data_IF_359055491434
#
_entry.id   IF_359055491434
#
_cell.length_a   1.000
_cell.length_b   1.000
_cell.length_c   1.000
_cell.angle_alpha   90.00
_cell.angle_beta   90.00
_cell.angle_gamma   90.00
#
_symmetry.space_group_name_H-M   'P 1'
#
loop_
_entity.id
_entity.type
_entity.pdbx_description
1 polymer ?
#
# COMPACT_ATOMS: atom_id res chain seq x y z
N UNK A 1 1.05 -25.73 -6.09
CA UNK A 1 0.39 -24.95 -4.86
C UNK A 1 -1.17 -24.59 -5.13
N UNK A 2 -1.72 -24.71 -4.22
CA UNK A 2 -3.23 -24.52 -4.35
C UNK A 2 -3.98 -23.24 -4.71
N UNK A 3 -4.25 -23.32 -5.83
CA UNK A 3 -4.98 -22.14 -6.08
C UNK A 3 -5.81 -21.33 -5.05
N UNK A 4 -5.18 -20.09 -4.95
CA UNK A 4 -5.85 -19.30 -3.79
C UNK A 4 -7.12 -19.71 -4.17
N UNK A 5 -8.00 -19.30 -2.25
CA UNK A 5 -8.97 -19.40 -2.29
C UNK A 5 -10.11 -18.25 -2.88
N UNK A 6 -10.62 -18.36 -4.29
CA UNK A 6 -11.08 -17.20 -4.55
C UNK A 6 -12.00 -16.43 -3.14
N UNK A 7 -11.12 -15.50 -2.53
CA UNK A 7 -12.13 -14.23 -1.82
C UNK A 7 -13.49 -14.19 -2.61
N UNK A 8 -14.74 -14.35 -2.30
CA UNK A 8 -15.79 -14.51 -2.81
C UNK A 8 -15.99 -13.48 -3.44
N UNK A 9 -16.71 -13.24 -4.66
CA UNK A 9 -17.18 -12.47 -5.50
C UNK A 9 -18.00 -11.17 -4.52
N UNK A 10 -18.60 -11.59 -3.52
CA UNK A 10 -19.44 -10.72 -2.52
C UNK A 10 -18.58 -9.54 -2.29
N UNK A 11 -19.26 -8.34 -3.14
CA UNK A 11 -18.80 -7.14 -2.78
C UNK A 11 -19.17 -6.43 -1.64
N UNK A 12 -18.52 -6.82 -0.86
CA UNK A 12 -18.94 -6.31 1.03
C UNK A 12 -18.72 -4.54 1.13
N UNK A 13 -19.81 -3.89 1.08
CA UNK A 13 -19.64 -2.76 1.35
C UNK A 13 -20.34 -2.18 2.70
N UNK A 14 -19.05 -2.67 3.59
CA UNK A 14 -19.90 -2.58 5.10
C UNK A 14 -19.81 -1.15 5.71
N UNK A 15 -19.18 -0.38 5.32
CA UNK A 15 -18.61 0.81 5.53
C UNK A 15 -18.68 2.03 4.40
N UNK A 16 -18.64 3.62 5.01
CA UNK A 16 -19.30 4.56 3.86
C UNK A 16 -18.11 5.57 4.33
N UNK A 17 -17.01 6.24 3.23
CA UNK A 17 -15.95 6.80 4.21
C UNK A 17 -16.57 8.34 3.07
N UNK A 18 -16.25 9.19 3.66
CA UNK A 18 -16.98 10.36 3.23
C UNK A 18 -17.93 10.20 1.96
N UNK A 19 -19.23 9.75 2.32
CA UNK A 19 -20.71 8.78 2.12
C UNK A 19 -19.83 8.29 0.61
N UNK A 20 -18.67 7.60 0.37
CA UNK A 20 -18.94 6.49 -0.51
C UNK A 20 -18.61 5.26 0.27
N UNK A 21 -19.61 4.24 -0.65
CA UNK A 21 -19.36 2.89 -0.33
C UNK A 21 -17.86 2.26 -0.21
N UNK A 22 -17.50 2.20 0.90
CA UNK A 22 -15.66 1.50 0.64
C UNK A 22 -15.78 -0.13 0.27
N UNK A 23 -15.26 -1.03 -0.42
CA UNK A 23 -14.82 -2.35 -0.39
C UNK A 23 -13.92 -2.45 0.12
N UNK A 24 -14.53 -3.86 1.55
CA UNK A 24 -13.58 -4.04 2.44
C UNK A 24 -13.41 -5.66 2.71
N UNK A 25 -12.42 -6.38 2.99
CA UNK A 25 -12.98 -7.81 3.40
C UNK A 25 -12.58 -8.00 5.03
N UNK A 26 -13.39 -9.02 5.21
CA UNK A 26 -13.17 -9.17 7.11
C UNK A 26 -12.90 -10.73 6.64
N UNK A 27 -11.86 -11.26 7.32
CA UNK A 27 -11.89 -12.42 7.68
C UNK A 27 -11.81 -13.14 9.16
N UNK A 28 -12.59 -13.93 10.06
CA UNK A 28 -12.56 -14.04 11.19
C UNK A 28 -11.77 -14.81 11.61
N UNK A 29 -10.73 -15.37 12.21
CA UNK A 29 -10.09 -16.43 13.20
C UNK A 29 -11.34 -17.52 13.16
N UNK A 30 -10.54 -18.82 12.80
CA UNK A 30 -11.75 -20.05 13.69
C UNK A 30 -11.94 -20.09 14.66
N UNK A 31 -11.01 -19.48 15.65
CA UNK A 31 -11.09 -19.76 17.20
C UNK A 31 -10.42 -18.61 17.74
N UNK A 32 -11.33 -18.85 18.67
CA UNK A 32 -10.42 -16.41 19.32
C UNK A 32 -9.42 -16.10 19.79
N UNK A 33 -8.32 -15.60 19.34
CA UNK A 33 -7.31 -15.76 19.43
C UNK A 33 -7.54 -15.02 20.84
N UNK A 34 -5.90 -15.52 21.51
CA UNK A 34 -5.95 -15.03 23.03
C UNK A 34 -5.15 -13.30 23.03
N UNK A 35 -5.09 -13.16 21.61
CA UNK A 35 -4.42 -11.57 21.91
C UNK A 35 -5.94 -10.54 20.72
N UNK A 36 -6.63 -10.07 22.14
CA UNK A 36 -7.66 -8.81 21.00
C UNK A 36 -7.17 -7.42 20.29
N UNK A 37 -6.70 -8.13 19.42
CA UNK A 37 -6.42 -7.87 18.00
C UNK A 37 -6.49 -7.80 17.18
N UNK A 38 -6.49 -7.02 16.30
CA UNK A 38 -6.66 -6.87 14.34
C UNK A 38 -5.41 -6.93 13.53
N UNK A 39 -5.39 -7.38 12.23
CA UNK A 39 -4.62 -6.60 11.59
C UNK A 39 -5.60 -6.17 9.95
N UNK A 40 -4.60 -5.03 9.67
CA UNK A 40 -5.40 -4.45 8.57
C UNK A 40 -4.42 -4.28 7.51
N UNK A 41 -4.82 -4.65 6.35
CA UNK A 41 -3.79 -5.00 5.14
C UNK A 41 -4.46 -3.73 3.96
N UNK A 42 -3.57 -2.78 3.97
CA UNK A 42 -3.55 -1.51 2.84
C UNK A 42 -2.44 -1.97 1.51
N UNK A 43 -3.58 -2.10 0.06
CA UNK A 43 -3.33 -2.10 -0.88
C UNK A 43 -1.62 -0.77 -1.57
N UNK A 44 -1.11 -1.01 -2.15
CA UNK A 44 -0.52 -0.16 -2.91
C UNK A 44 -1.36 0.63 -4.28
N UNK A 45 -0.50 1.28 -4.63
CA UNK A 45 -1.13 1.85 -5.68
C UNK A 45 -1.44 0.93 -7.30
N UNK A 46 -2.76 1.49 -7.74
CA UNK A 46 -3.31 1.00 -8.34
C UNK A 46 -3.56 -1.19 -8.34
N UNK A 47 -3.33 -0.78 -7.17
CA UNK A 47 -4.26 -2.61 -6.70
C UNK A 47 -5.32 -2.26 -6.23
N UNK A 48 -5.15 -3.35 -5.56
CA UNK A 48 -6.43 -3.82 -4.36
C UNK A 48 -6.64 -4.52 -3.69
N UNK A 49 -7.39 -4.85 -2.41
CA UNK A 49 -8.26 -5.72 -1.81
C UNK A 49 -7.31 -7.90 -2.31
N UNK A 50 -7.40 -7.79 -3.54
CA UNK A 50 -7.13 -8.54 -4.14
C UNK A 50 -5.43 -9.33 -4.45
N UNK A 51 -4.82 -8.55 -4.23
CA UNK A 51 -3.34 -8.40 -4.01
C UNK A 51 -2.89 -8.64 -2.49
N UNK A 52 -3.67 -9.30 -2.10
CA UNK A 52 -3.53 -9.58 -0.12
C UNK A 52 -4.13 -10.84 -0.59
N UNK A 53 -4.50 -11.54 -1.53
CA UNK A 53 -4.98 -13.20 -1.83
C UNK A 53 -4.25 -14.24 -1.01
N UNK A 54 -2.79 -14.41 -0.70
CA UNK A 54 -2.46 -15.17 -0.18
C UNK A 54 -2.14 -14.61 1.44
N UNK A 55 -2.34 -13.88 1.86
CA UNK A 55 -1.98 -13.06 3.02
C UNK A 55 -3.32 -13.39 3.82
N UNK A 56 -4.69 -12.74 3.57
CA UNK A 56 -5.47 -12.79 4.28
C UNK A 56 -5.72 -14.33 4.60
N UNK A 57 -6.06 -15.51 3.76
CA UNK A 57 -6.38 -16.80 4.47
C UNK A 57 -5.45 -16.87 5.27
N UNK A 58 -3.94 -17.46 5.64
CA UNK A 58 -3.19 -17.58 6.35
C UNK A 58 -3.16 -16.64 7.43
N UNK A 59 -3.28 -14.81 7.30
CA UNK A 59 -3.23 -14.83 8.73
C UNK A 59 -4.50 -14.55 9.56
N UNK A 60 -5.86 -14.89 8.59
CA UNK A 60 -6.50 -14.81 9.25
C UNK A 60 -7.43 -16.54 9.80
N UNK A 61 -6.54 -17.34 9.98
CA UNK A 61 -6.32 -18.73 10.89
C UNK A 61 -5.87 -18.11 12.27
N UNK A 62 -5.33 -17.02 12.40
CA UNK A 62 -4.85 -16.88 13.96
C UNK A 62 -5.48 -15.42 14.35
N UNK A 63 -5.57 -14.29 13.47
CA UNK A 63 -6.45 -13.01 13.84
C UNK A 63 -7.35 -12.63 13.11
N UNK A 64 -8.36 -11.78 13.81
CA UNK A 64 -9.49 -11.00 12.97
C UNK A 64 -8.58 -10.11 11.47
N UNK A 65 -8.51 -10.52 10.44
CA UNK A 65 -8.06 -9.68 9.16
C UNK A 65 -8.85 -9.12 8.32
N UNK A 66 -8.15 -7.72 7.90
CA UNK A 66 -9.77 -6.82 7.86
C UNK A 66 -8.30 -5.87 6.02
N UNK A 67 -9.19 -6.34 5.13
CA UNK A 67 -8.35 -5.62 4.11
C UNK A 67 -9.47 -4.74 3.41
N UNK A 68 -8.80 -3.32 2.90
CA UNK A 68 -9.72 -2.38 2.36
C UNK A 68 -9.09 -1.75 0.76
N UNK A 69 -9.88 -1.24 0.09
CA UNK A 69 -9.87 -0.95 -1.02
C UNK A 69 -10.10 0.26 -1.08
N UNK A 70 -8.40 1.19 -0.85
CA UNK A 70 -8.87 2.79 -0.50
C UNK A 70 -9.43 3.94 -1.75
N UNK A 71 -10.44 4.25 -1.28
CA UNK A 71 -11.03 5.50 -1.99
C UNK A 71 -10.19 5.66 -3.32
N UNK A 72 -10.84 5.66 -4.50
CA UNK A 72 -10.22 5.69 -5.69
C UNK A 72 -9.54 4.42 -6.54
N UNK A 73 -9.35 3.12 -5.66
CA UNK A 73 -8.79 2.39 -6.27
C UNK A 73 -9.63 0.81 -6.04
N UNK A 74 -9.39 -0.38 -6.58
CA UNK A 74 -10.54 -1.46 -6.51
C UNK A 74 -11.64 -1.49 -6.56
N UNK A 75 -12.22 -2.23 -6.16
CA UNK A 75 -13.84 -1.92 -5.85
C UNK A 75 -14.55 -0.76 -5.55
N UNK A 76 -13.51 -0.08 -4.40
CA UNK A 76 -14.40 1.41 -3.85
C UNK A 76 -14.20 2.35 -4.93
N UNK A 77 -15.12 2.99 -4.90
CA UNK A 77 -15.90 4.28 -5.62
C UNK A 77 -14.71 5.20 -6.04
N UNK A 78 -14.49 6.35 -7.21
CA UNK A 78 -13.54 6.88 -8.46
C UNK A 78 -14.26 8.32 -8.21
N UNK A 79 -15.06 9.03 -6.95
CA UNK A 79 -15.51 10.20 -7.18
C UNK A 79 -14.33 10.97 -8.05
N UNK A 80 -15.37 12.63 -8.19
CA UNK A 80 -14.16 13.31 -9.13
C UNK A 80 -14.36 14.64 -8.79
N UNK A 81 -14.92 14.67 -7.60
CA UNK A 81 -15.27 15.81 -6.44
C UNK A 81 -14.43 15.77 -5.30
N UNK A 82 -13.71 14.79 -4.84
CA UNK A 82 -12.46 14.70 -4.31
C UNK A 82 -11.44 15.16 -4.34
N UNK A 83 -10.33 15.00 -3.62
CA UNK A 83 -9.00 15.66 -4.21
C UNK A 83 -8.33 14.07 -3.27
N UNK A 84 -7.70 13.35 -4.43
CA UNK A 84 -6.72 12.24 -4.35
C UNK A 84 -5.53 12.63 -3.42
N UNK A 85 -5.44 12.48 -2.10
CA UNK A 85 -4.09 12.96 -1.77
C UNK A 85 -3.28 12.02 -0.50
N UNK A 86 -2.05 11.58 -0.42
CA UNK A 86 -2.09 11.07 1.34
C UNK A 86 -2.60 11.13 2.54
N UNK A 87 -3.16 12.45 2.91
CA UNK A 87 -3.60 12.72 4.06
C UNK A 87 -5.25 12.45 3.42
N UNK A 88 -5.91 11.92 2.24
CA UNK A 88 -6.70 11.27 2.37
C UNK A 88 -7.13 9.95 2.37
N UNK A 89 -5.90 9.31 1.82
CA UNK A 89 -5.86 7.90 2.45
C UNK A 89 -5.35 7.79 3.84
N UNK A 90 -4.18 8.30 4.69
CA UNK A 90 -3.93 8.45 5.54
C UNK A 90 -5.54 8.74 6.70
N UNK A 91 -6.48 9.57 6.21
CA UNK A 91 -7.82 9.63 7.10
C UNK A 91 -8.72 8.22 6.63
N UNK A 92 -8.46 7.77 5.58
CA UNK A 92 -9.42 6.73 5.54
C UNK A 92 -9.33 5.22 6.42
N UNK A 93 -7.70 5.22 6.10
CA UNK A 93 -6.97 4.17 6.73
C UNK A 93 -7.49 4.41 8.54
N UNK A 94 -7.41 5.54 9.58
CA UNK A 94 -7.29 5.68 10.52
C UNK A 94 -8.91 5.49 11.06
N UNK A 95 -9.31 6.53 10.19
CA UNK A 95 -11.28 6.35 10.50
C UNK A 95 -11.61 4.92 10.53
N UNK A 96 -11.21 4.08 9.48
CA UNK A 96 -11.67 2.49 9.31
C UNK A 96 -11.36 1.91 10.65
N UNK A 97 -10.01 2.07 11.16
CA UNK A 97 -9.72 1.77 12.47
C UNK A 97 -10.36 2.14 13.48
N UNK A 98 -10.62 3.66 14.03
CA UNK A 98 -11.68 4.04 14.61
C UNK A 98 -13.02 3.27 14.77
N UNK A 99 -13.48 3.40 13.79
CA UNK A 99 -15.07 2.92 13.62
C UNK A 99 -15.66 1.95 13.18
N UNK A 100 -14.95 0.85 12.62
CA UNK A 100 -14.92 -0.16 11.91
C UNK A 100 -14.14 -1.58 13.28
N UNK A 101 -13.45 -1.66 13.09
CA UNK A 101 -12.20 -2.30 14.21
C UNK A 101 -12.16 -2.12 15.52
N UNK A 102 -12.22 -0.95 15.77
CA UNK A 102 -12.51 -0.35 17.71
C UNK A 102 -11.96 -1.23 18.13
N UNK A 103 -10.22 -1.68 18.04
CA UNK A 103 -9.86 -2.45 19.06
C UNK A 103 -7.89 -2.22 18.65
N UNK A 104 -7.29 -2.51 19.38
CA UNK A 104 -6.17 -2.13 18.73
C UNK A 104 -5.46 -3.02 17.14
N UNK A 105 -5.18 -2.67 16.56
CA UNK A 105 -4.88 -3.41 15.13
C UNK A 105 -3.32 -2.67 14.91
N UNK A 106 -2.86 -3.93 13.83
CA UNK A 106 -1.03 -4.19 13.64
C UNK A 106 -1.72 -3.67 11.96
N UNK A 107 -1.49 -2.45 11.46
CA UNK A 107 -1.58 -2.24 10.35
C UNK A 107 -0.46 -2.15 9.42
N UNK A 108 -0.60 -3.13 8.21
CA UNK A 108 0.13 -3.81 7.12
C UNK A 108 0.34 -2.98 5.67
N UNK A 109 0.97 -2.29 5.29
CA UNK A 109 0.93 -1.61 3.87
C UNK A 109 2.01 -1.76 3.35
N UNK A 110 1.73 -1.65 1.55
CA UNK A 110 2.89 -2.21 0.94
C UNK A 110 2.87 -0.71 -0.19
N UNK A 111 4.13 -0.43 -0.58
CA UNK A 111 4.30 0.93 -1.24
C UNK A 111 3.45 2.21 -0.47
N UNK A 112 2.22 2.85 -1.48
CA UNK A 112 1.47 3.99 -1.22
C UNK A 112 0.53 3.36 0.06
N UNK A 113 -0.01 2.24 0.07
CA UNK A 113 -0.48 1.63 1.37
C UNK A 113 0.24 1.78 2.51
N UNK A 114 1.63 1.49 2.77
CA UNK A 114 2.68 1.66 3.48
C UNK A 114 2.80 3.26 3.89
N UNK A 115 2.90 3.78 2.92
CA UNK A 115 2.78 5.56 3.82
C UNK A 115 1.48 5.78 4.30
N UNK A 116 0.38 5.38 3.70
CA UNK A 116 -1.01 5.54 4.46
C UNK A 116 -1.15 5.01 5.52
N UNK A 117 -0.52 3.81 6.12
CA UNK A 117 -0.17 2.88 7.30
C UNK A 117 0.47 3.31 8.46
N UNK A 118 1.69 4.11 7.88
CA UNK A 118 2.61 4.63 8.69
C UNK A 118 1.80 6.06 9.23
N UNK A 119 1.49 6.67 8.42
CA UNK A 119 0.67 7.88 8.60
C UNK A 119 -0.42 8.16 9.68
N UNK A 120 -1.49 6.84 9.20
CA UNK A 120 -2.56 6.61 10.30
C UNK A 120 -2.01 6.17 11.79
N UNK A 121 -0.90 5.16 11.46
CA UNK A 121 -0.58 4.88 12.88
C UNK A 121 -0.25 5.66 14.22
N UNK A 122 1.02 7.09 13.06
CA UNK A 122 1.41 7.71 14.30
C UNK A 122 0.13 8.70 14.82
N UNK A 123 -1.23 8.69 13.72
CA UNK A 123 -2.27 9.53 14.72
C UNK A 123 -2.99 8.52 15.51
N UNK A 124 -3.06 7.43 15.27
CA UNK A 124 -4.22 6.33 15.95
C UNK A 124 -3.75 6.20 17.54
N UNK A 125 -1.91 6.50 18.04
CA UNK A 125 -1.22 5.72 19.13
C UNK A 125 -1.93 4.52 19.90
N UNK A 126 -2.41 4.20 20.85
CA UNK A 126 -3.21 2.91 21.61
C UNK A 126 -4.03 2.43 20.62
N UNK A 127 -4.49 2.56 19.68
CA UNK A 127 -5.06 1.81 18.80
C UNK A 127 -4.41 1.11 17.44
N UNK A 128 -3.10 1.77 17.57
CA UNK A 128 -2.16 1.17 16.44
C UNK A 128 -1.36 -0.04 17.33
N UNK A 129 -1.73 -1.21 17.52
CA UNK A 129 -0.55 -2.03 18.18
C UNK A 129 0.84 -2.47 17.32
N UNK A 130 0.69 -1.84 16.30
CA UNK A 130 1.91 -1.61 15.24
C UNK A 130 2.13 -1.75 13.89
N UNK A 131 3.07 -1.60 13.47
CA UNK A 131 3.04 -1.32 11.60
C UNK A 131 4.16 -1.70 11.01
N UNK A 132 3.33 -2.53 9.68
CA UNK A 132 4.39 -2.91 9.06
C UNK A 132 4.71 -2.74 7.47
N UNK A 133 5.54 -2.28 7.23
CA UNK A 133 5.57 -1.68 5.91
C UNK A 133 6.79 -2.44 5.27
N UNK A 134 6.27 -3.14 3.97
CA UNK A 134 6.49 -3.67 2.77
C UNK A 134 6.54 -2.17 1.91
N UNK A 135 8.25 -2.21 1.37
CA UNK A 135 8.68 -1.27 0.60
C UNK A 135 7.55 0.22 0.45
N UNK A 136 7.53 0.84 1.69
CA UNK A 136 6.41 1.63 1.67
C UNK A 136 6.91 2.86 1.04
N UNK A 137 6.47 3.78 0.00
CA UNK A 137 6.30 4.75 -1.16
C UNK A 137 6.37 5.90 0.40
N UNK A 138 7.46 7.21 0.62
CA UNK A 138 7.59 8.41 1.15
C UNK A 138 8.53 8.53 0.96
N UNK A 139 8.89 9.95 1.29
CA UNK A 139 9.74 10.75 1.01
C UNK A 139 10.70 11.36 2.16
N UNK A 140 12.08 11.35 2.74
CA UNK A 140 12.28 12.60 3.99
C UNK A 140 12.62 13.14 3.64
N UNK A 141 12.94 14.21 4.80
CA UNK A 141 12.83 15.78 4.70
C UNK A 141 14.27 15.84 3.96
N UNK A 142 15.26 15.03 4.49
CA UNK A 142 16.65 15.30 3.83
C UNK A 142 16.39 15.14 2.08
N UNK A 143 15.66 14.01 1.90
CA UNK A 143 15.73 13.70 0.25
C UNK A 143 15.25 15.01 -0.46
N UNK A 144 14.39 15.82 -0.05
CA UNK A 144 13.95 17.09 -0.47
C UNK A 144 15.19 17.96 -0.87
N UNK A 145 16.15 17.61 -0.27
CA UNK A 145 17.42 18.58 -0.17
C UNK A 145 17.99 18.16 -1.34
N UNK A 146 18.32 17.03 -1.49
CA UNK A 146 19.06 15.89 -2.23
C UNK A 146 18.89 15.62 -3.15
N UNK A 147 18.36 16.01 -4.15
CA UNK A 147 17.68 15.96 -5.47
C UNK A 147 18.13 16.50 -6.33
N UNK A 148 19.41 16.88 -6.52
CA UNK A 148 20.75 18.04 -7.32
C UNK A 148 21.00 17.16 -8.52
N UNK A 149 21.31 15.42 -8.81
CA UNK A 149 21.60 15.14 -9.63
C UNK A 149 20.94 15.80 -10.78
N UNK A 150 21.31 16.19 -11.81
CA UNK A 150 21.49 16.70 -13.12
C UNK A 150 20.51 15.82 -13.99
N UNK A 151 20.63 14.77 -13.86
CA UNK A 151 19.81 13.70 -14.98
C UNK A 151 18.27 13.05 -14.26
N UNK A 152 18.23 13.27 -12.43
CA UNK A 152 16.99 13.36 -12.16
C UNK A 152 15.98 14.48 -11.95
N UNK A 153 16.73 15.27 -12.26
CA UNK A 153 16.26 16.84 -12.53
C UNK A 153 15.63 17.28 -13.90
N UNK A 154 15.97 16.35 -15.08
CA UNK A 154 15.91 16.42 -16.37
C UNK A 154 14.71 15.16 -16.64
N UNK A 155 14.52 14.25 -15.94
CA UNK A 155 13.39 13.26 -16.04
C UNK A 155 12.26 14.31 -15.17
N UNK A 156 12.75 14.80 -14.04
CA UNK A 156 11.69 15.06 -13.09
C UNK A 156 11.00 16.30 -14.18
N UNK A 157 11.49 17.39 -14.33
CA UNK A 157 11.64 18.18 -15.39
C UNK A 157 10.70 17.50 -16.31
N UNK A 158 11.03 17.10 -17.52
CA UNK A 158 10.53 16.17 -18.73
C UNK A 158 9.08 15.58 -18.13
N UNK A 159 8.83 14.84 -16.98
CA UNK A 159 7.73 14.43 -16.26
C UNK A 159 6.58 15.79 -16.10
N UNK A 160 7.56 16.62 -14.94
CA UNK A 160 6.69 18.10 -14.75
C UNK A 160 6.02 18.40 -16.21
N UNK A 161 7.06 18.71 -17.09
CA UNK A 161 6.53 19.76 -18.25
C UNK A 161 5.79 18.82 -18.77
N UNK A 162 6.05 17.57 -19.02
CA UNK A 162 5.03 16.90 -19.69
C UNK A 162 4.13 16.51 -19.76
N UNK A 163 3.88 16.14 -18.30
CA UNK A 163 2.67 16.15 -17.68
C UNK A 163 1.31 16.96 -17.20
N UNK A 164 2.09 18.66 -16.77
CA UNK A 164 1.16 19.30 -16.69
C UNK A 164 0.71 20.13 -17.35
N UNK A 165 0.95 20.11 -18.87
CA UNK A 165 0.36 21.00 -19.66
C UNK A 165 -1.02 20.30 -20.64
N UNK A 166 -1.04 19.27 -20.82
CA UNK A 166 -1.63 18.81 -21.71
C UNK A 166 -2.48 17.32 -21.38
N UNK A 167 -3.74 17.54 -20.55
CA UNK A 167 -4.42 16.43 -20.56
C UNK A 167 -4.68 15.26 -21.31
N UNK A 168 -4.94 15.68 -23.32
CA UNK A 168 -4.77 14.40 -23.58
C UNK A 168 -4.07 13.43 -23.59
N UNK A 169 -2.68 13.77 -23.49
CA UNK A 169 -1.43 12.95 -23.48
C UNK A 169 -1.66 12.41 -22.60
N UNK A 170 -1.54 12.95 -21.41
CA UNK A 170 -1.78 12.21 -19.74
C UNK A 170 -2.78 11.25 -19.89
N UNK A 171 -4.08 11.24 -20.95
CA UNK A 171 -5.38 10.09 -20.92
C UNK A 171 -4.12 9.23 -21.93
N UNK A 172 -3.73 9.45 -22.92
CA UNK A 172 -3.42 8.42 -23.78
C UNK A 172 -2.30 7.84 -23.12
N UNK A 173 -1.47 8.10 -21.79
CA UNK A 173 -0.26 7.22 -21.55
C UNK A 173 -1.48 6.67 -20.37
N UNK A 174 -2.24 7.08 -20.11
CA UNK A 174 -3.24 6.40 -18.90
C UNK A 174 -3.81 5.05 -19.98
N UNK A 175 -4.15 5.38 -21.09
CA UNK A 175 -4.90 4.46 -22.08
C UNK A 175 -4.25 3.13 -22.17
N UNK A 176 -2.91 3.69 -22.49
CA UNK A 176 -1.83 2.87 -22.80
C UNK A 176 -1.51 2.30 -21.73
N UNK A 177 -1.52 2.39 -20.41
CA UNK A 177 -1.23 1.43 -19.32
C UNK A 177 -1.65 0.85 -18.56
N UNK A 178 -3.34 1.24 -18.83
CA UNK A 178 -4.04 0.00 -18.54
C UNK A 178 -4.44 -1.18 -19.07
N UNK A 179 -4.13 -1.23 -20.49
CA UNK A 179 -3.52 -2.50 -21.16
C UNK A 179 -3.31 -3.29 -20.60
N UNK A 180 -4.02 -4.84 -20.44
CA UNK A 180 -3.46 -6.21 -20.43
C UNK A 180 -1.72 -6.10 -20.63
N UNK A 181 -1.53 -6.38 -21.95
CA UNK A 181 0.16 -6.45 -22.21
C UNK A 181 0.75 -5.12 -21.42
N UNK A 182 0.71 -4.12 -20.93
CA UNK A 182 1.30 -2.87 -20.49
C UNK A 182 1.37 -3.17 -19.37
N UNK A 183 0.11 -3.34 -18.36
CA UNK A 183 0.28 -4.48 -16.99
C UNK A 183 1.12 -4.96 -17.09
N UNK A 184 1.26 -6.17 -17.28
CA UNK A 184 2.10 -7.51 -17.59
C UNK A 184 3.36 -7.07 -17.56
N UNK A 185 3.52 -6.27 -18.69
CA UNK A 185 5.01 -5.72 -18.45
C UNK A 185 5.41 -4.44 -16.97
N UNK A 186 4.69 -3.82 -16.68
CA UNK A 186 4.99 -3.83 -15.44
C UNK A 186 5.17 -4.52 -14.25
N UNK A 187 4.34 -5.26 -14.14
CA UNK A 187 4.63 -6.53 -13.39
C UNK A 187 5.84 -7.09 -13.23
N UNK A 188 6.07 -7.75 -14.64
CA UNK A 188 6.90 -8.19 -14.60
C UNK A 188 8.46 -7.31 -14.91
N UNK A 189 8.38 -6.20 -14.70
CA UNK A 189 9.49 -5.20 -14.25
C UNK A 189 9.54 -4.88 -12.80
N UNK A 190 8.79 -4.70 -12.05
CA UNK A 190 8.61 -4.80 -10.39
C UNK A 190 8.36 -6.26 -9.52
N UNK A 191 8.28 -7.08 -10.23
CA UNK A 191 8.00 -8.33 -9.78
C UNK A 191 9.72 -9.14 -9.74
N UNK A 192 10.70 -9.63 -9.10
CA UNK A 192 11.51 -10.75 -8.95
C UNK A 192 11.25 -12.09 -9.56
N UNK A 193 10.30 -12.47 -8.56
CA UNK A 193 9.79 -13.32 -9.14
C UNK A 193 8.06 -13.68 -9.70
N UNK A 194 8.30 -13.93 -10.84
CA UNK A 194 7.10 -13.80 -11.95
C UNK A 194 6.21 -15.02 -11.41
N UNK A 195 6.03 -16.11 -10.60
CA UNK A 195 5.22 -17.16 -10.69
C UNK A 195 3.88 -16.68 -10.34
N UNK A 196 3.55 -15.79 -9.65
CA UNK A 196 2.48 -14.83 -9.05
C UNK A 196 2.03 -13.70 -10.10
N UNK A 197 2.75 -13.57 -11.30
CA UNK A 197 2.05 -12.42 -12.26
C UNK A 197 1.21 -13.31 -13.22
N UNK A 198 -0.40 -14.01 -12.38
CA UNK A 198 -0.86 -14.21 -13.58
C UNK A 198 -1.64 -13.80 -13.80
N UNK A 199 -3.08 -14.30 -14.42
CA UNK A 199 -4.43 -13.64 -14.96
C UNK A 199 -5.36 -12.44 -14.28
N UNK A 200 -5.09 -13.57 -12.84
CA UNK A 200 -6.16 -12.81 -11.99
C UNK A 200 -5.50 -11.37 -11.38
N UNK A 201 -4.30 -11.50 -11.46
CA UNK A 201 -3.56 -10.02 -10.98
C UNK A 201 -3.73 -9.21 -11.68
N UNK A 202 -3.66 -9.70 -13.14
CA UNK A 202 -3.10 -8.48 -13.97
C UNK A 202 -4.82 -7.94 -14.39
N UNK A 203 -6.38 -9.25 -13.87
CA UNK A 203 -7.65 -8.06 -14.25
C UNK A 203 -7.79 -7.83 -12.61
N UNK A 204 -7.29 -8.12 -11.72
CA UNK A 204 -7.32 -7.10 -10.64
C UNK A 204 -7.07 -5.98 -10.23
N UNK A 205 -6.23 -5.72 -11.55
CA UNK A 205 -5.22 -4.08 -11.80
C UNK A 205 -5.99 -3.56 -12.53
N UNK A 206 -6.79 -3.78 -14.10
CA UNK A 206 -7.04 -3.93 -15.30
C UNK A 206 -8.63 -3.35 -15.00
N UNK A 207 -9.33 -3.92 -14.49
CA UNK A 207 -11.34 -3.86 -14.33
C UNK A 207 -11.13 -1.97 -13.73
N UNK A 208 -10.82 -2.14 -12.62
CA UNK A 208 -10.76 -1.29 -11.58
C UNK A 208 -10.06 -0.04 -12.67
N UNK A 209 -9.16 -0.13 -13.05
CA UNK A 209 -8.57 0.85 -14.36
C UNK A 209 -9.72 1.45 -15.22
N UNK A 210 -10.77 0.86 -15.44
CA UNK A 210 -11.53 0.91 -17.04
C UNK A 210 -12.70 2.04 -16.57
N UNK A 211 -13.29 2.01 -14.51
CA UNK A 211 -13.66 2.81 -13.77
C UNK A 211 -14.19 4.52 -14.52
N UNK A 212 -15.25 4.83 -14.50
CA UNK A 212 -15.37 6.65 -14.48
C UNK A 212 -15.23 6.91 -13.25
N UNK A 213 -13.95 7.93 -13.67
CA UNK A 213 -12.94 8.40 -12.37
C UNK A 213 -11.51 7.81 -12.45
N UNK A 214 -11.16 6.88 -12.60
CA UNK A 214 -9.76 6.06 -12.35
C UNK A 214 -9.00 7.15 -13.54
N UNK A 215 -8.65 7.94 -14.12
CA UNK A 215 -8.25 8.20 -14.83
C UNK A 215 -7.72 9.81 -13.84
N UNK A 216 -8.88 10.26 -13.43
CA UNK A 216 -8.60 11.62 -11.95
C UNK A 216 -7.79 10.94 -11.36
N UNK A 217 -8.16 9.66 -10.49
CA UNK A 217 -7.48 9.22 -9.30
C UNK A 217 -5.82 8.82 -10.18
N UNK A 218 -5.23 8.43 -11.44
CA UNK A 218 -4.33 8.34 -11.66
C UNK A 218 -3.46 9.86 -11.71
N UNK A 219 -4.12 10.94 -12.13
CA UNK A 219 -3.37 12.09 -12.72
C UNK A 219 -3.47 13.00 -11.17
N UNK A 220 -4.20 12.61 -9.92
CA UNK A 220 -3.72 12.91 -8.93
C UNK A 220 -2.55 12.67 -8.13
N UNK A 221 -2.07 11.08 -8.30
CA UNK A 221 -1.02 10.47 -7.35
C UNK A 221 0.09 10.81 -8.08
N UNK A 222 0.04 10.84 -10.10
CA UNK A 222 1.46 11.61 -10.48
C UNK A 222 1.27 12.97 -10.87
N UNK A 223 0.77 13.65 -9.57
CA UNK A 223 0.40 15.10 -10.03
C UNK A 223 1.89 15.79 -8.87
N UNK A 224 3.14 16.33 -9.37
CA UNK A 224 3.93 17.35 -8.44
C UNK A 224 3.32 18.19 -7.74
N UNK A 225 2.29 18.87 -7.74
CA UNK A 225 2.20 19.66 -6.61
C UNK A 225 0.68 19.17 -6.23
N UNK A 226 0.86 18.32 -5.91
CA UNK A 226 -0.18 16.99 -5.32
C UNK A 226 -0.01 17.48 -3.74
N UNK A 227 -1.25 17.36 -2.79
CA UNK A 227 -0.84 17.58 -1.32
C UNK A 227 0.23 16.48 -0.88
N UNK A 228 1.53 16.61 -0.91
CA UNK A 228 2.49 15.38 -0.34
C UNK A 228 2.30 15.53 1.26
N UNK A 229 2.41 14.28 1.83
CA UNK A 229 2.02 13.79 2.79
C UNK A 229 3.48 14.47 3.63
N UNK A 230 3.07 14.26 4.82
CA UNK A 230 4.29 14.33 5.75
C UNK A 230 5.62 13.84 5.77
N UNK A 231 7.13 14.01 5.68
CA UNK A 231 8.02 13.11 5.50
C UNK A 231 7.85 12.12 6.64
N UNK A 232 8.81 11.16 6.41
CA UNK A 232 9.24 9.92 7.40
C UNK A 232 9.78 10.11 8.83
N UNK A 233 11.07 11.05 8.47
CA UNK A 233 11.38 11.35 9.51
C UNK A 233 10.28 11.99 10.86
N UNK A 234 9.54 12.46 10.49
CA UNK A 234 8.55 13.06 11.07
C UNK A 234 7.72 12.53 11.57
N UNK A 235 6.96 11.59 10.80
CA UNK A 235 5.98 10.23 11.22
C UNK A 235 6.38 9.67 12.13
N UNK A 236 7.81 9.15 11.97
CA UNK A 236 8.46 8.08 12.88
C UNK A 236 8.72 8.99 14.81
N UNK A 237 8.73 9.94 14.38
CA UNK A 237 8.92 11.30 15.78
C UNK A 237 7.21 10.59 16.41
N UNK A 238 6.33 10.78 15.61
CA UNK A 238 5.45 10.56 16.28
C UNK A 238 4.99 8.97 16.50
N UNK A 239 5.43 8.35 15.87
CA UNK A 239 4.88 7.02 16.04
C UNK A 239 5.65 6.32 17.55
N UNK A 240 4.31 5.83 18.53
CA UNK A 240 4.22 5.18 19.63
C UNK A 240 4.64 3.49 19.59
N UNK A 241 4.03 2.96 18.33
CA UNK A 241 3.79 1.60 18.11
C UNK A 241 4.73 0.86 17.44
N UNK A 242 5.55 -0.65 17.71
CA UNK A 242 6.16 -1.44 17.09
C UNK A 242 6.54 -0.87 15.57
N UNK A 243 7.37 -0.80 15.08
CA UNK A 243 7.87 -1.11 13.66
C UNK A 243 8.14 -2.23 13.07
N UNK A 244 7.99 -3.11 12.02
CA UNK A 244 8.44 -4.22 10.94
C UNK A 244 8.68 -3.53 9.82
N UNK A 245 9.50 -3.79 9.40
CA UNK A 245 10.28 -3.36 7.66
C UNK A 245 9.94 -4.61 7.10
N UNK A 246 9.55 -4.55 6.05
CA UNK A 246 10.11 -5.91 5.34
C UNK A 246 10.20 -5.71 3.88
N UNK A 247 11.26 -5.84 3.34
CA UNK A 247 12.25 -4.78 2.37
C UNK A 247 12.06 -6.12 1.25
N UNK A 248 11.42 -5.92 -0.01
CA UNK A 248 11.92 -6.62 -1.31
C UNK A 248 12.89 -5.78 -1.88
N UNK A 249 14.58 -6.98 -1.47
CA UNK A 249 15.53 -6.00 -2.13
C UNK A 249 16.19 -5.97 -3.29
N UNK A 250 15.20 -6.70 -3.74
CA UNK A 250 15.42 -6.32 -5.47
C UNK A 250 14.18 -5.17 -6.60
N UNK A 251 13.95 -4.36 -5.35
CA UNK A 251 13.26 -3.43 -5.70
C UNK A 251 13.49 -2.10 -6.84
N UNK A 252 13.34 -2.84 -8.00
CA UNK A 252 13.43 -1.21 -9.23
C UNK A 252 13.05 -0.72 -8.94
N UNK A 253 12.09 -0.11 -8.00
CA UNK A 253 11.49 1.21 -7.99
C UNK A 253 12.12 2.01 -6.98
N UNK A 254 12.59 1.37 -6.12
CA UNK A 254 13.26 1.88 -4.70
C UNK A 254 15.08 1.55 -4.48
N UNK A 255 15.56 2.71 -4.38
CA UNK A 255 16.85 2.12 -4.37
C UNK A 255 16.93 1.62 -2.48
N UNK A 256 16.87 0.57 -2.25
CA UNK A 256 16.64 0.07 -1.29
C UNK A 256 17.46 -0.20 -0.09
N UNK A 257 19.04 0.36 -0.55
CA UNK A 257 20.00 0.35 -0.04
C UNK A 257 20.24 1.60 0.84
N UNK A 258 19.79 2.17 -0.25
CA UNK A 258 19.80 3.82 0.29
C UNK A 258 18.58 4.04 1.29
N UNK A 259 17.50 3.76 0.58
CA UNK A 259 16.10 3.86 1.76
C UNK A 259 16.81 3.42 3.27
N UNK A 260 17.01 2.50 3.50
CA UNK A 260 17.11 1.67 4.49
C UNK A 260 18.63 2.70 5.62
N UNK A 261 19.41 3.14 4.65
CA UNK A 261 20.31 4.15 5.50
C UNK A 261 19.09 5.37 6.32
N UNK A 262 18.47 5.84 5.14
CA UNK A 262 17.51 6.59 5.99
C UNK A 262 16.13 5.93 7.45
N UNK A 263 15.68 4.64 6.56
CA UNK A 263 15.25 4.37 7.78
C UNK A 263 16.14 3.86 9.25
N UNK A 264 17.18 3.57 9.08
CA UNK A 264 18.33 3.40 9.87
C UNK A 264 18.77 4.57 10.81
N UNK A 265 18.47 5.77 10.23
CA UNK A 265 18.69 7.16 11.01
C UNK A 265 17.60 7.70 11.77
N UNK A 266 16.11 7.44 11.22
CA UNK A 266 15.28 7.79 11.76
C UNK A 266 13.97 6.93 12.51
N UNK A 267 14.38 5.57 12.11
CA UNK A 267 13.26 5.42 12.29
C UNK A 267 13.32 4.67 13.85
N UNK A 268 12.04 4.16 15.16
CA UNK A 268 12.33 4.01 16.10
C UNK A 268 13.56 2.70 16.73
N UNK A 269 14.13 3.10 17.59
CA UNK A 269 14.80 1.98 17.90
C UNK A 269 14.85 0.56 17.74
N UNK A 270 13.15 0.08 18.50
CA UNK A 270 13.18 -1.30 18.09
C UNK A 270 12.94 -1.53 17.17
N UNK A 271 12.76 -0.98 16.08
CA UNK A 271 12.50 -1.72 14.66
C UNK A 271 12.95 -2.59 14.26
N UNK A 272 12.32 -3.60 13.75
CA UNK A 272 12.83 -4.89 13.27
C UNK A 272 12.87 -4.89 11.95
N UNK A 273 13.95 -5.42 10.64
CA UNK A 273 14.25 -4.92 9.65
C UNK A 273 14.56 -6.98 9.58
N UNK A 274 13.77 -6.82 8.03
CA UNK A 274 14.02 -7.93 6.97
C UNK A 274 14.47 -7.58 5.51
N UNK A 275 14.96 -8.58 4.93
CA UNK A 275 15.30 -8.06 3.89
C UNK A 275 14.71 -9.54 2.83
N UNK A 276 13.96 -9.49 1.89
CA UNK A 276 13.55 -10.49 1.02
C UNK A 276 14.12 -11.18 0.03
N UNK A 277 14.43 -11.54 -0.75
CA UNK A 277 14.55 -12.10 -2.01
C UNK A 277 13.65 -11.39 -2.96
N UNK A 278 12.57 -10.18 -2.98
CA UNK A 278 11.63 -10.03 -3.96
C UNK A 278 12.11 -8.64 -4.22
N UNK A 279 11.16 -8.29 -5.20
CA UNK A 279 10.84 -7.40 -6.17
C UNK A 279 9.83 -6.31 -5.07
N UNK A 280 9.33 -5.42 -5.52
CA UNK A 280 8.23 -4.36 -5.06
C UNK A 280 7.01 -4.77 -4.21
N UNK A 281 6.61 -5.94 -4.48
CA UNK A 281 5.20 -6.65 -3.94
C UNK A 281 5.62 -7.58 -3.61
N UNK A 282 6.55 -7.66 -2.07
CA UNK A 282 7.03 -9.09 -1.13
C UNK A 282 5.60 -9.80 -1.13
N UNK A 283 4.96 -9.65 -0.53
CA UNK A 283 3.54 -9.88 0.22
C UNK A 283 2.58 -10.81 -0.96
N UNK A 284 3.02 -10.60 -2.23
CA UNK A 284 1.99 -11.57 -3.36
C UNK A 284 3.82 -12.17 -4.40
N UNK A 285 4.49 -11.68 -4.10
CA UNK A 285 5.79 -12.49 -4.61
C UNK A 285 6.36 -13.96 -3.35
N UNK A 286 6.59 -13.54 -2.64
CA UNK A 286 6.88 -14.43 -1.19
C UNK A 286 5.67 -14.79 -0.27
N UNK A 287 4.55 -14.93 -0.50
CA UNK A 287 3.70 -14.87 0.33
C UNK A 287 3.73 -15.71 1.68
N UNK A 288 4.65 -16.70 1.74
CA UNK A 288 5.28 -17.39 3.09
C UNK A 288 5.86 -16.98 3.62
N UNK A 289 6.74 -16.47 3.24
CA UNK A 289 7.74 -15.76 4.36
C UNK A 289 7.55 -14.42 4.88
N UNK A 290 6.19 -13.58 3.98
CA UNK A 290 6.42 -12.52 4.19
C UNK A 290 4.87 -12.79 5.53
N UNK A 291 4.01 -13.93 5.67
CA UNK A 291 3.03 -14.12 6.35
C UNK A 291 3.74 -14.28 7.92
N UNK A 292 5.11 -15.50 7.40
CA UNK A 292 5.58 -16.23 8.59
C UNK A 292 6.20 -14.35 9.05
N UNK A 293 7.03 -13.77 8.74
CA UNK A 293 7.65 -12.94 9.39
C UNK A 293 6.67 -12.05 10.30
N UNK A 294 5.68 -11.61 9.27
CA UNK A 294 3.94 -10.61 10.40
C UNK A 294 3.91 -11.79 11.65
N UNK A 295 3.62 -12.88 11.18
CA UNK A 295 2.64 -13.63 12.51
C UNK A 295 4.21 -13.65 13.32
N UNK A 296 5.07 -14.21 13.43
CA UNK A 296 6.57 -14.35 14.34
C UNK A 296 6.64 -13.05 15.03
N UNK A 297 6.49 -11.81 14.14
CA UNK A 297 6.87 -10.51 15.05
C UNK A 297 5.67 -9.92 15.56
N UNK A 298 4.15 -10.61 15.42
CA UNK A 298 3.56 -9.85 15.99
C UNK A 298 3.27 -10.65 17.38
N UNK A 299 3.88 -12.01 17.30
CA UNK A 299 3.68 -13.58 18.64
C UNK A 299 4.92 -12.92 19.60
N UNK A 300 5.77 -11.84 18.76
CA UNK A 300 7.23 -11.56 19.82
C UNK A 300 6.72 -10.13 20.62
N UNK A 301 6.13 -9.89 20.52
CA UNK A 301 5.16 -8.30 20.83
C UNK A 301 4.58 -9.01 22.41
#
# INVERSE_FOLDING_TARGET
>A
MEKPVLISDEVNYAWNFLNYPIHTITAKPKEESSKSCAILLIHGFGASTDHWRFNIPVLSDKYEVHAIDLLGFGKSPKPTDVQYSSHLWKDQVATYVKEVIKKPTFIVGNSLGGYASLAASAELKELSAGVVLLNAAGMFSEEKVSNNSLLQKSLKTFFETFLRGNVFLQRTIFESMRRRVNIKKALNNVYKNQANVDDYLIDSIRKPSLDPGAFNVFKSVFNPTGVQGEPFDKLFKKLTSPLLLLWGGKDPWMNTASKRLLYKKYAPENTKEVILDAGHCPHDEVPELVNQHILDWIDSL
#
